data_IF_472496550402
#
_entry.id   IF_472496550402
#
_cell.length_a   1.000
_cell.length_b   1.000
_cell.length_c   1.000
_cell.angle_alpha   90.00
_cell.angle_beta   90.00
_cell.angle_gamma   90.00
#
_symmetry.space_group_name_H-M   'P 1'
#
loop_
_entity.id
_entity.type
_entity.pdbx_description
1 polymer ?
#
# COMPACT_ATOMS: atom_id res chain seq x y z
N UNK A 1 1.20 -15.38 -12.25
CA UNK A 1 2.16 -15.31 -11.39
C UNK A 1 2.56 -15.17 -9.88
N UNK A 2 1.63 -15.63 -9.06
CA UNK A 2 1.71 -14.74 -8.14
C UNK A 2 1.46 -15.74 -6.94
N UNK A 3 2.52 -16.87 -6.57
CA UNK A 3 2.26 -17.57 -5.89
C UNK A 3 2.80 -17.02 -4.41
N UNK A 4 2.11 -18.06 -3.68
CA UNK A 4 2.13 -17.66 -1.91
C UNK A 4 3.43 -17.58 -0.99
N UNK A 5 4.10 -16.00 -1.61
CA UNK A 5 5.24 -15.84 -0.87
C UNK A 5 5.41 -16.12 1.25
N UNK A 6 4.56 -16.11 1.31
CA UNK A 6 4.06 -16.26 3.11
C UNK A 6 4.91 -17.81 3.50
N UNK A 7 4.79 -18.80 2.63
CA UNK A 7 5.15 -20.25 2.38
C UNK A 7 6.69 -19.76 2.38
N UNK A 8 7.37 -18.92 1.80
CA UNK A 8 9.03 -18.53 1.54
C UNK A 8 9.69 -18.15 2.83
N UNK A 9 8.73 -17.86 4.10
CA UNK A 9 9.72 -17.18 5.48
C UNK A 9 9.56 -18.34 6.48
N UNK A 10 10.89 -18.71 6.41
CA UNK A 10 10.91 -19.79 7.76
C UNK A 10 10.77 -19.40 9.20
N UNK A 11 9.89 -20.12 9.73
CA UNK A 11 9.37 -19.66 10.98
C UNK A 11 10.72 -19.60 11.93
N UNK A 12 12.22 -19.71 11.82
CA UNK A 12 13.06 -19.48 11.88
C UNK A 12 13.74 -18.30 11.56
N UNK A 13 13.19 -17.71 10.97
CA UNK A 13 13.40 -16.39 10.16
C UNK A 13 12.63 -15.15 10.86
N UNK A 14 11.47 -15.61 11.20
CA UNK A 14 10.71 -14.80 12.05
C UNK A 14 11.19 -14.79 13.70
N UNK A 15 11.31 -16.02 14.15
CA UNK A 15 12.00 -15.89 15.61
C UNK A 15 13.05 -15.55 15.86
N UNK A 16 14.27 -14.84 14.65
CA UNK A 16 14.97 -14.61 15.07
C UNK A 16 14.87 -12.89 14.78
N UNK A 17 14.06 -12.53 13.92
CA UNK A 17 13.69 -11.17 13.46
C UNK A 17 12.91 -10.66 15.09
N UNK A 18 11.90 -11.55 15.62
CA UNK A 18 11.63 -10.96 16.60
C UNK A 18 12.40 -11.41 17.48
N UNK A 19 13.34 -12.07 17.87
CA UNK A 19 14.23 -12.13 19.11
C UNK A 19 15.10 -10.93 19.03
N UNK A 20 15.55 -10.17 17.73
CA UNK A 20 16.67 -8.99 17.90
C UNK A 20 15.76 -7.60 18.13
N UNK A 21 14.41 -7.84 17.28
CA UNK A 21 13.10 -6.59 17.21
C UNK A 21 13.22 -6.58 18.86
N UNK A 22 13.18 -7.55 19.86
CA UNK A 22 12.51 -8.09 20.89
C UNK A 22 14.05 -7.05 21.97
N UNK A 23 14.89 -7.37 21.79
CA UNK A 23 16.49 -7.71 22.44
C UNK A 23 16.67 -5.77 22.53
N UNK A 24 16.34 -4.97 21.10
CA UNK A 24 16.76 -3.87 21.06
C UNK A 24 16.14 -2.79 21.74
N UNK A 25 15.86 -2.81 22.87
CA UNK A 25 15.19 -1.65 23.46
C UNK A 25 15.37 -0.32 24.23
N UNK A 26 16.62 0.00 23.79
CA UNK A 26 17.15 1.21 23.54
C UNK A 26 18.84 0.95 23.47
N UNK A 27 19.74 1.03 22.27
CA UNK A 27 20.88 1.45 22.32
C UNK A 27 21.56 2.59 21.93
N UNK A 28 23.11 2.86 22.05
CA UNK A 28 23.37 4.23 21.69
C UNK A 28 23.39 3.91 20.36
N UNK A 29 23.16 2.78 19.57
CA UNK A 29 23.21 2.86 18.37
C UNK A 29 21.97 2.86 17.37
N UNK A 30 22.09 3.73 16.09
CA UNK A 30 20.84 3.62 15.21
C UNK A 30 20.22 2.41 14.79
N UNK A 31 20.97 1.06 14.59
CA UNK A 31 20.69 -0.33 14.68
C UNK A 31 21.92 -1.36 14.98
N UNK A 32 20.95 -2.41 14.72
CA UNK A 32 21.50 -3.83 15.48
C UNK A 32 21.88 -4.40 14.05
N UNK A 33 23.15 -5.18 13.89
CA UNK A 33 23.21 -5.96 12.44
C UNK A 33 23.56 -7.40 13.12
N UNK A 34 23.01 -8.44 12.48
CA UNK A 34 23.53 -9.95 12.71
C UNK A 34 23.54 -10.34 11.09
N UNK A 35 24.80 -10.97 11.29
CA UNK A 35 25.15 -12.10 10.07
C UNK A 35 24.32 -13.32 10.26
N UNK A 36 23.93 -14.05 9.36
CA UNK A 36 23.64 -15.75 10.27
C UNK A 36 24.29 -16.59 8.56
N UNK A 37 25.59 -16.69 8.96
CA UNK A 37 26.24 -17.92 7.92
C UNK A 37 25.53 -19.04 7.86
N UNK A 38 24.85 -19.61 7.95
CA UNK A 38 23.85 -20.99 8.04
C UNK A 38 22.52 -20.30 6.72
N UNK A 39 22.37 -19.31 7.15
CA UNK A 39 21.28 -19.45 6.29
C UNK A 39 21.44 -18.19 5.06
N UNK A 40 22.68 -17.60 4.81
CA UNK A 40 23.43 -16.53 3.90
C UNK A 40 22.82 -15.17 4.39
N UNK A 41 21.94 -15.03 5.27
CA UNK A 41 21.05 -13.96 5.98
C UNK A 41 21.97 -12.60 6.69
N UNK A 42 21.60 -11.64 6.58
CA UNK A 42 21.75 -10.35 7.54
C UNK A 42 20.38 -9.45 7.54
N UNK A 43 20.32 -9.64 9.31
CA UNK A 43 19.20 -9.52 9.89
C UNK A 43 19.80 -7.64 10.39
N UNK A 44 18.86 -6.69 9.87
CA UNK A 44 19.53 -5.55 10.38
C UNK A 44 17.88 -4.76 11.43
N UNK A 45 18.03 -4.60 12.82
CA UNK A 45 17.13 -4.57 13.60
C UNK A 45 17.32 -2.86 14.12
N UNK A 46 15.92 -2.39 14.15
CA UNK A 46 15.97 -0.90 14.39
C UNK A 46 15.35 -1.05 16.44
N UNK A 47 15.92 -0.18 16.63
CA UNK A 47 15.07 0.30 18.49
C UNK A 47 14.25 1.21 18.32
N UNK A 48 13.43 0.35 19.11
CA UNK A 48 11.91 1.16 19.50
C UNK A 48 12.39 2.73 20.30
N UNK A 49 11.58 3.35 20.11
CA UNK A 49 11.96 4.81 21.23
C UNK A 49 10.77 4.56 21.94
N UNK A 50 10.95 5.25 23.05
CA UNK A 50 9.36 5.36 23.89
C UNK A 50 9.13 7.11 24.18
N UNK A 51 9.81 7.63 23.09
CA UNK A 51 9.47 9.31 23.08
C UNK A 51 8.47 9.77 22.57
N UNK A 52 7.48 10.60 23.02
CA UNK A 52 6.71 11.26 22.38
C UNK A 52 6.50 11.58 21.06
N UNK A 53 7.88 12.45 21.10
CA UNK A 53 8.11 12.91 19.73
C UNK A 53 8.87 12.40 18.52
N UNK A 54 8.99 11.08 18.63
CA UNK A 54 9.22 10.19 17.83
C UNK A 54 7.71 9.43 17.40
N UNK A 55 6.96 9.56 17.44
CA UNK A 55 5.35 9.25 17.01
C UNK A 55 4.82 9.94 16.04
N UNK A 56 5.28 11.53 16.15
CA UNK A 56 4.46 12.56 15.86
C UNK A 56 5.08 13.96 15.07
N UNK A 57 5.14 14.55 14.34
CA UNK A 57 5.52 15.22 13.56
C UNK A 57 4.53 16.44 13.88
N UNK A 58 4.79 18.09 14.06
CA UNK A 58 3.93 19.21 13.85
C UNK A 58 2.48 19.64 13.08
N UNK A 59 2.05 18.64 12.03
CA UNK A 59 0.66 18.62 11.53
C UNK A 59 -0.41 17.52 12.65
N UNK A 60 -1.27 18.20 12.70
CA UNK A 60 -2.54 17.59 13.23
C UNK A 60 -3.22 16.09 13.14
N UNK A 61 -2.27 15.59 12.13
CA UNK A 61 -2.35 13.86 12.20
C UNK A 61 -0.59 13.31 12.28
N UNK A 62 0.24 14.11 12.33
CA UNK A 62 1.47 13.57 12.19
C UNK A 62 2.47 13.16 10.63
N UNK A 63 1.22 13.39 9.56
CA UNK A 63 1.79 13.10 8.69
C UNK A 63 2.66 13.92 7.94
N UNK A 64 3.40 13.67 6.58
CA UNK A 64 4.05 14.28 6.12
C UNK A 64 4.48 14.00 4.51
N UNK A 65 4.09 14.61 3.74
CA UNK A 65 4.93 14.18 2.33
C UNK A 65 6.00 13.41 2.01
N UNK A 66 6.17 12.77 1.69
CA UNK A 66 7.11 11.59 1.09
C UNK A 66 8.32 12.60 0.65
N UNK A 67 9.10 12.56 0.86
CA UNK A 67 10.57 13.32 0.25
C UNK A 67 11.25 12.57 -1.12
N UNK A 68 10.38 12.54 -1.81
CA UNK A 68 10.45 12.05 -2.98
C UNK A 68 11.96 11.77 -3.84
N UNK A 69 13.14 13.09 -3.41
CA UNK A 69 14.29 12.11 -3.38
C UNK A 69 15.17 11.64 -2.96
N UNK A 70 14.43 10.62 -2.00
CA UNK A 70 15.10 10.02 -0.30
C UNK A 70 14.50 8.59 -1.23
N UNK A 71 13.16 8.93 -2.52
CA UNK A 71 12.41 7.44 -2.69
C UNK A 71 11.71 7.72 -3.87
N UNK A 72 12.63 7.72 -5.12
CA UNK A 72 12.21 7.58 -6.75
C UNK A 72 10.81 6.91 -6.62
N UNK A 73 10.86 5.38 -6.23
CA UNK A 73 9.48 4.28 -6.99
C UNK A 73 8.55 5.18 -6.01
N UNK A 74 8.54 6.04 -4.80
CA UNK A 74 7.35 6.52 -4.30
C UNK A 74 7.00 7.75 -4.84
N UNK A 75 7.19 8.40 -6.20
CA UNK A 75 7.34 8.98 -7.30
C UNK A 75 7.56 8.97 -8.62
N UNK A 76 7.12 9.88 -9.77
CA UNK A 76 7.71 9.25 -11.17
C UNK A 76 9.17 10.06 -11.38
N UNK A 77 10.19 9.60 -11.93
CA UNK A 77 11.59 9.11 -12.34
C UNK A 77 12.80 9.85 -11.88
N UNK A 78 13.71 9.86 -11.18
CA UNK A 78 14.62 10.82 -11.83
C UNK A 78 16.04 10.82 -10.89
N UNK A 79 16.89 9.74 -10.33
CA UNK A 79 18.16 9.29 -9.93
C UNK A 79 19.04 9.68 -8.56
N UNK A 80 19.71 9.25 -8.06
CA UNK A 80 20.29 8.51 -6.99
C UNK A 80 21.99 8.13 -6.66
N UNK A 81 22.15 7.29 -5.23
CA UNK A 81 23.48 7.33 -4.45
C UNK A 81 23.95 6.58 -3.22
N UNK A 82 24.38 5.60 -3.46
CA UNK A 82 24.25 4.12 -2.25
C UNK A 82 25.72 4.09 -1.18
N UNK A 83 25.44 3.33 -0.24
CA UNK A 83 25.96 2.79 0.76
C UNK A 83 25.84 1.30 1.81
N UNK A 84 26.75 0.59 2.06
CA UNK A 84 26.85 -0.67 2.80
C UNK A 84 25.75 -1.67 2.82
N UNK A 85 24.58 -1.64 1.93
CA UNK A 85 23.95 -2.26 1.94
C UNK A 85 24.30 -3.04 0.36
N UNK A 86 25.07 -2.49 -0.65
CA UNK A 86 25.90 -2.49 -1.47
C UNK A 86 26.89 -3.78 -1.04
N UNK A 87 27.63 -3.77 0.14
CA UNK A 87 28.15 -5.18 0.22
C UNK A 87 27.83 -6.53 0.87
N UNK A 88 26.35 -6.24 1.12
CA UNK A 88 25.74 -8.00 1.38
C UNK A 88 24.71 -7.88 0.08
N UNK A 89 24.49 -6.91 -0.43
CA UNK A 89 23.97 -6.81 -2.05
C UNK A 89 25.27 -7.71 -2.60
N UNK A 90 26.15 -7.66 -2.98
CA UNK A 90 27.27 -7.47 -3.93
C UNK A 90 27.71 -9.23 -3.15
N UNK A 91 27.47 -9.36 -2.11
CA UNK A 91 27.41 -10.84 -1.93
C UNK A 91 26.29 -11.81 -1.75
N UNK A 92 25.33 -11.98 -2.30
CA UNK A 92 23.90 -12.27 -2.55
C UNK A 92 23.74 -12.96 -1.48
N UNK A 93 23.30 -11.87 -0.66
CA UNK A 93 22.93 -12.53 0.27
C UNK A 93 21.40 -11.82 0.89
N UNK A 94 20.14 -12.62 1.79
CA UNK A 94 19.25 -12.34 2.00
C UNK A 94 19.21 -11.38 3.38
N UNK A 95 18.59 -10.08 3.20
CA UNK A 95 18.43 -9.00 3.76
C UNK A 95 16.99 -8.96 4.42
N UNK A 96 17.06 -8.76 5.48
CA UNK A 96 16.03 -8.33 6.30
C UNK A 96 15.75 -7.76 7.32
N UNK A 97 15.09 -6.52 7.18
CA UNK A 97 15.00 -5.27 8.24
C UNK A 97 13.97 -6.16 9.11
N UNK A 98 13.86 -5.84 10.28
CA UNK A 98 12.89 -5.78 11.06
C UNK A 98 12.62 -4.92 12.26
N UNK A 99 11.83 -4.79 13.21
CA UNK A 99 11.56 -3.78 14.10
C UNK A 99 9.90 -4.17 14.79
N UNK A 100 10.16 -3.82 16.25
CA UNK A 100 9.17 -3.94 17.14
C UNK A 100 8.36 -2.58 17.56
N UNK A 101 7.19 -2.26 17.52
CA UNK A 101 6.63 -1.05 17.81
C UNK A 101 7.51 0.33 16.95
N UNK A 102 8.10 1.49 16.82
CA UNK A 102 8.15 2.49 16.71
C UNK A 102 9.59 2.01 16.03
N UNK A 103 10.45 0.74 16.58
CA UNK A 103 11.46 0.63 15.82
C UNK A 103 10.89 -0.29 14.15
N UNK A 104 9.42 -0.32 13.76
CA UNK A 104 8.96 -1.18 13.22
C UNK A 104 8.85 -0.10 11.35
N UNK A 105 8.26 0.81 11.67
CA UNK A 105 8.04 2.42 10.88
C UNK A 105 10.01 2.25 10.33
N UNK A 106 10.72 2.21 11.06
CA UNK A 106 11.97 2.36 10.39
C UNK A 106 12.74 1.32 9.46
N UNK A 107 12.19 -0.13 9.67
CA UNK A 107 12.43 -1.12 9.22
C UNK A 107 11.86 -1.25 7.92
N UNK A 108 10.60 -0.69 7.96
CA UNK A 108 9.49 -0.82 6.59
C UNK A 108 10.55 0.88 5.78
N UNK A 109 10.98 1.96 6.08
CA UNK A 109 10.87 2.60 5.58
C UNK A 109 12.57 2.32 4.88
N UNK A 110 13.39 1.26 5.91
CA UNK A 110 14.87 0.75 5.28
C UNK A 110 14.36 -0.39 3.83
N UNK A 111 13.32 -0.65 3.90
CA UNK A 111 13.19 -1.94 3.15
C UNK A 111 12.47 -0.95 1.92
N UNK A 112 12.13 -0.19 2.04
CA UNK A 112 11.46 0.48 1.01
C UNK A 112 12.44 1.28 -0.12
N UNK A 113 13.44 2.05 1.15
CA UNK A 113 14.53 2.33 0.33
C UNK A 113 15.89 1.51 -0.44
N UNK A 114 15.79 0.41 0.08
CA UNK A 114 16.61 -0.63 -0.65
C UNK A 114 15.41 -1.24 -1.37
N UNK A 115 14.72 -1.44 -1.67
CA UNK A 115 13.86 -1.69 -2.47
C UNK A 115 13.77 -0.95 -3.87
N UNK A 116 13.57 0.09 -3.63
CA UNK A 116 13.92 1.31 -4.86
C UNK A 116 15.26 1.47 -5.99
N UNK A 117 16.21 1.71 -4.16
CA UNK A 117 17.56 1.21 -4.89
C UNK A 117 18.00 0.54 -5.49
N UNK A 118 17.71 -0.87 -5.65
CA UNK A 118 18.50 -1.97 -5.50
C UNK A 118 17.35 -2.74 -6.53
N UNK A 119 16.53 -3.06 -6.25
CA UNK A 119 15.24 -3.19 -7.55
C UNK A 119 14.93 -2.52 -8.16
N UNK A 120 15.60 -2.29 -9.37
CA UNK A 120 15.03 -1.52 -10.85
C UNK A 120 14.05 -2.92 -11.41
N UNK A 121 13.48 -2.41 -12.11
CA UNK A 121 12.82 -3.34 -13.27
C UNK A 121 13.77 -4.23 -14.35
N UNK A 122 15.09 -3.70 -14.34
CA UNK A 122 15.74 -4.67 -15.04
C UNK A 122 16.75 -5.85 -13.86
N UNK A 123 16.69 -6.05 -13.14
CA UNK A 123 16.72 -7.13 -12.18
C UNK A 123 16.61 -8.30 -11.74
N UNK A 124 15.73 -9.10 -12.67
CA UNK A 124 15.31 -10.11 -12.73
C UNK A 124 16.02 -11.11 -11.56
N UNK A 125 17.18 -10.92 -10.80
CA UNK A 125 17.81 -12.15 -10.54
C UNK A 125 18.51 -11.84 -8.76
N UNK A 126 18.31 -10.60 -8.60
CA UNK A 126 18.56 -10.03 -7.36
C UNK A 126 18.26 -10.67 -6.08
N UNK A 127 18.50 -10.81 -4.95
CA UNK A 127 17.82 -11.43 -4.33
C UNK A 127 17.32 -10.09 -3.18
N UNK A 128 15.78 -10.11 -2.96
CA UNK A 128 14.88 -8.88 -2.82
C UNK A 128 15.04 -8.88 -1.51
N UNK A 129 15.22 -7.97 -0.75
CA UNK A 129 14.89 -7.42 0.81
C UNK A 129 13.66 -7.57 1.24
N UNK A 130 13.92 -8.31 2.68
CA UNK A 130 12.68 -8.47 3.41
C UNK A 130 12.20 -7.46 5.12
N UNK A 131 10.87 -6.91 4.65
CA UNK A 131 10.51 -6.16 5.75
C UNK A 131 9.74 -7.19 6.74
N UNK A 132 10.19 -7.40 8.08
CA UNK A 132 9.39 -8.11 9.14
C UNK A 132 9.38 -7.38 10.56
N UNK A 133 8.03 -7.09 10.88
CA UNK A 133 7.86 -6.00 11.38
C UNK A 133 6.50 -6.53 12.64
N UNK A 134 6.75 -6.42 14.02
CA UNK A 134 5.98 -6.40 15.13
C UNK A 134 5.25 -5.46 15.55
N UNK A 135 3.89 -5.25 16.11
CA UNK A 135 3.08 -4.18 16.48
C UNK A 135 3.12 -3.15 16.04
N UNK A 136 3.71 -2.88 14.58
CA UNK A 136 4.15 -1.56 13.96
C UNK A 136 2.45 -0.54 13.97
N UNK A 137 2.97 0.56 14.43
CA UNK A 137 1.87 1.89 13.79
C UNK A 137 1.97 1.45 12.42
N UNK A 138 0.70 2.02 11.84
CA UNK A 138 0.75 2.10 10.53
C UNK A 138 1.65 3.33 9.93
N UNK A 139 2.21 3.73 8.98
CA UNK A 139 3.12 4.82 8.30
C UNK A 139 3.06 5.20 6.77
N UNK A 140 1.91 4.76 6.28
CA UNK A 140 1.73 5.50 4.65
C UNK A 140 0.39 5.47 4.86
N UNK A 141 -0.67 6.23 3.59
CA UNK A 141 -1.60 6.32 3.07
C UNK A 141 -1.92 5.47 2.17
N UNK A 142 -3.07 5.39 1.65
CA UNK A 142 -3.38 4.68 0.44
C UNK A 142 -2.68 4.66 -0.97
N UNK A 143 -1.88 5.95 -1.17
CA UNK A 143 -0.88 5.98 -2.40
C UNK A 143 0.29 4.99 -2.59
N UNK A 144 0.79 5.16 -0.81
CA UNK A 144 1.72 4.11 -0.39
C UNK A 144 1.32 2.84 -0.69
N UNK A 145 0.32 2.31 0.18
CA UNK A 145 -0.33 1.21 -0.14
C UNK A 145 -0.39 0.87 -1.80
N UNK A 146 -1.06 1.71 -2.84
CA UNK A 146 -1.80 1.27 -4.25
C UNK A 146 0.14 1.19 -4.74
N UNK A 147 0.74 2.37 -4.48
CA UNK A 147 2.16 1.96 -5.18
C UNK A 147 3.15 0.50 -5.02
N UNK A 148 2.92 0.16 -3.34
CA UNK A 148 3.72 -0.48 -3.23
C UNK A 148 3.05 -1.95 -4.08
N UNK A 149 1.94 -2.02 -4.35
CA UNK A 149 1.26 -2.98 -4.64
C UNK A 149 1.27 -2.73 -6.77
N UNK A 150 1.40 -1.60 -7.03
CA UNK A 150 1.82 -1.54 -8.21
C UNK A 150 3.27 -2.06 -8.80
N UNK A 151 4.65 -1.85 -8.02
CA UNK A 151 5.88 -2.12 -7.95
C UNK A 151 5.84 -3.38 -7.49
N UNK A 152 4.49 -4.49 -7.24
CA UNK A 152 4.54 -5.98 -6.91
C UNK A 152 6.00 -5.61 -5.36
N UNK A 153 5.50 -4.96 -4.27
CA UNK A 153 6.21 -5.18 -3.26
C UNK A 153 5.92 -5.47 -2.10
N UNK A 154 4.29 -5.23 -2.18
CA UNK A 154 3.36 -5.81 -1.25
C UNK A 154 4.11 -6.44 -0.59
N UNK A 155 4.13 -7.95 -1.38
CA UNK A 155 4.53 -9.38 -0.83
C UNK A 155 6.04 -8.92 -0.06
N UNK A 156 6.91 -8.49 0.14
CA UNK A 156 7.98 -8.03 0.95
C UNK A 156 7.84 -7.86 2.30
N UNK A 157 6.56 -7.49 2.55
CA UNK A 157 6.03 -6.67 4.17
C UNK A 157 5.38 -7.50 4.80
N UNK A 158 5.40 -8.48 5.96
CA UNK A 158 5.21 -9.10 6.75
C UNK A 158 5.10 -8.11 8.08
N UNK A 159 3.42 -8.34 8.73
CA UNK A 159 3.11 -7.05 10.01
C UNK A 159 2.25 -8.51 10.51
N UNK A 160 3.03 -8.37 11.70
CA UNK A 160 2.74 -8.97 13.12
C UNK A 160 2.01 -8.72 13.54
N UNK A 161 0.57 -9.07 14.16
CA UNK A 161 -0.28 -8.23 14.63
C UNK A 161 -0.92 -9.09 15.96
N UNK A 162 -0.72 -8.77 17.25
CA UNK A 162 -1.62 -9.43 17.65
C UNK A 162 -3.05 -8.60 18.01
N UNK A 163 -3.64 -9.71 18.53
CA UNK A 163 -5.46 -9.67 18.68
C UNK A 163 -5.96 -7.97 19.22
N UNK A 164 -5.14 -7.78 20.28
CA UNK A 164 -5.44 -6.34 21.35
C UNK A 164 -4.61 -5.75 21.04
N UNK A 165 -3.39 -5.63 20.26
CA UNK A 165 -2.22 -4.66 20.49
C UNK A 165 -3.10 -3.58 20.09
N UNK A 166 -2.81 -2.23 20.69
CA UNK A 166 -3.44 -1.01 20.54
C UNK A 166 -2.38 -0.21 19.61
N UNK A 167 -0.91 -0.33 18.88
CA UNK A 167 -0.02 -0.09 18.73
C UNK A 167 -0.20 -0.41 17.18
N UNK A 168 -0.95 -0.66 16.25
CA UNK A 168 -1.32 -0.58 14.68
C UNK A 168 -2.56 0.46 14.43
N UNK A 169 -3.10 0.95 15.83
CA UNK A 169 -4.34 1.50 15.92
C UNK A 169 -4.10 3.17 16.42
N UNK A 170 -3.12 3.46 16.97
CA UNK A 170 -2.91 4.39 17.34
C UNK A 170 -2.88 5.75 16.14
N UNK A 171 -2.67 5.33 15.34
CA UNK A 171 -2.18 6.69 14.20
C UNK A 171 -3.91 6.66 12.96
N UNK A 172 -5.17 5.64 13.96
CA UNK A 172 -6.16 6.56 12.94
C UNK A 172 -6.76 7.29 14.27
N UNK A 173 -6.18 7.92 15.64
CA UNK A 173 -6.51 9.08 16.07
C UNK A 173 -5.94 10.34 15.64
N UNK A 174 -6.74 11.39 15.09
CA UNK A 174 -5.41 12.78 15.88
C UNK A 174 -4.43 13.09 16.44
N UNK A 175 -3.57 13.78 16.70
CA UNK A 175 -2.67 14.04 17.65
C UNK A 175 -3.64 15.03 18.24
N UNK A 176 -4.71 15.52 18.56
CA UNK A 176 -5.17 16.83 19.48
C UNK A 176 -6.45 15.67 20.38
N UNK A 177 -6.69 14.23 20.13
CA UNK A 177 -6.40 13.32 20.97
C UNK A 177 -5.97 13.19 22.06
N UNK A 178 -4.44 13.61 22.10
CA UNK A 178 -3.50 12.91 22.67
C UNK A 178 -2.90 14.05 23.43
N UNK A 179 -3.41 14.69 24.34
CA UNK A 179 -3.20 15.41 25.43
C UNK A 179 -1.75 15.08 26.05
N UNK A 180 -1.28 15.86 27.36
CA UNK A 180 0.10 15.32 28.53
C UNK A 180 -0.44 13.82 28.65
N UNK A 181 -1.34 13.48 28.73
CA UNK A 181 -2.18 12.19 28.93
C UNK A 181 -1.19 11.14 28.05
N UNK A 182 -1.02 11.47 26.63
CA UNK A 182 -0.12 10.76 26.39
C UNK A 182 1.23 10.16 26.56
N UNK A 183 1.74 10.84 27.45
CA UNK A 183 2.83 10.65 27.72
C UNK A 183 2.98 9.90 28.57
N UNK A 184 2.10 9.87 30.03
CA UNK A 184 2.15 9.02 30.96
C UNK A 184 2.15 7.10 30.19
N UNK A 185 1.41 6.87 28.99
CA UNK A 185 0.88 6.32 28.44
C UNK A 185 1.96 5.41 27.51
N UNK A 186 2.73 6.46 26.83
CA UNK A 186 3.83 6.28 25.93
C UNK A 186 4.60 5.47 26.63
N UNK A 187 5.06 5.90 28.00
CA UNK A 187 5.66 4.62 29.21
C UNK A 187 5.39 3.45 29.17
N UNK A 188 4.19 3.65 28.84
CA UNK A 188 3.68 1.89 28.65
C UNK A 188 4.28 1.06 27.74
N UNK A 189 4.34 1.63 26.58
CA UNK A 189 4.81 0.92 25.23
C UNK A 189 6.14 0.40 25.13
N UNK A 190 6.83 1.52 26.39
CA UNK A 190 8.01 1.53 27.13
C UNK A 190 8.56 0.12 27.19
N UNK A 191 9.28 -0.87 26.63
CA UNK A 191 9.18 -2.78 27.33
C UNK A 191 10.25 -2.24 28.30
N UNK A 192 11.05 -1.00 28.68
CA UNK A 192 12.00 -0.86 29.80
C UNK A 192 11.60 -0.46 31.30
N UNK A 193 9.91 -0.22 31.43
CA UNK A 193 9.25 0.77 31.92
C UNK A 193 9.31 -1.07 33.49
N UNK A 194 9.47 0.32 34.66
CA UNK A 194 8.65 -1.43 35.67
C UNK A 194 7.91 -1.31 36.08
N UNK A 195 7.00 -0.84 35.13
CA UNK A 195 5.17 -1.02 35.54
C UNK A 195 5.10 -2.17 34.74
N UNK A 196 5.03 -3.07 35.54
CA UNK A 196 4.51 -4.56 35.01
C UNK A 196 3.38 -4.21 34.56
N UNK A 197 2.85 -5.11 33.67
CA UNK A 197 1.74 -5.22 32.94
C UNK A 197 0.64 -6.11 33.93
N UNK A 198 1.17 -6.91 35.00
CA UNK A 198 0.27 -7.70 36.05
C UNK A 198 0.25 -7.05 37.26
N UNK A 199 -0.17 -5.66 36.89
CA UNK A 199 -0.99 -4.81 38.63
C UNK A 199 -2.49 -5.00 38.36
N UNK A 200 -3.28 -5.64 38.59
CA UNK A 200 -4.99 -5.38 38.54
C UNK A 200 -5.27 -4.23 38.63
N UNK A 201 -4.65 -3.35 38.69
CA UNK A 201 -4.77 -1.41 38.72
C UNK A 201 -4.89 -0.73 37.85
N UNK A 202 -4.37 -1.39 36.25
CA UNK A 202 -3.90 -0.84 35.35
C UNK A 202 -5.58 -0.70 34.17
N UNK A 203 -6.58 -1.70 34.80
CA UNK A 203 -7.64 -1.92 33.96
C UNK A 203 -8.83 -0.94 34.71
N UNK A 204 -8.21 -0.03 35.97
CA UNK A 204 -9.45 1.04 36.50
C UNK A 204 -8.63 1.83 36.29
N UNK A 205 -7.43 2.13 35.74
CA UNK A 205 -6.85 3.57 35.02
C UNK A 205 -7.85 4.20 34.09
N UNK A 206 -8.51 5.67 34.72
CA UNK A 206 -9.22 6.44 33.82
C UNK A 206 -8.35 6.65 32.68
N UNK A 207 -7.28 7.08 32.78
CA UNK A 207 -6.68 7.90 31.70
C UNK A 207 -6.09 6.66 30.13
N UNK A 208 -5.93 5.26 30.87
CA UNK A 208 -6.10 4.29 30.16
C UNK A 208 -7.47 3.87 29.19
N UNK A 209 -8.48 3.36 30.28
CA UNK A 209 -9.82 3.41 29.09
C UNK A 209 -10.02 4.57 28.21
N UNK A 210 -9.69 5.49 28.73
CA UNK A 210 -10.21 6.88 27.78
C UNK A 210 -9.54 7.23 26.97
N UNK A 211 -7.88 6.78 26.94
CA UNK A 211 -7.39 6.52 25.34
C UNK A 211 -7.44 5.58 24.53
N UNK A 212 -7.87 4.08 25.00
CA UNK A 212 -8.34 2.98 24.34
C UNK A 212 -9.46 3.30 23.76
N UNK A 213 -10.90 3.96 24.13
CA UNK A 213 -11.60 4.46 23.79
C UNK A 213 -11.63 5.45 22.66
N UNK A 214 -10.62 6.41 22.90
CA UNK A 214 -10.24 7.60 22.35
C UNK A 214 -9.81 6.68 20.65
N UNK A 215 -8.88 6.10 21.01
CA UNK A 215 -8.01 5.43 19.24
C UNK A 215 -9.14 4.24 18.98
N UNK A 216 -10.29 3.47 19.57
CA UNK A 216 -10.90 2.32 18.93
C UNK A 216 -12.42 3.50 18.27
N UNK A 217 -12.02 4.70 18.63
CA UNK A 217 -13.47 5.77 18.08
C UNK A 217 -13.33 6.28 17.19
N UNK A 218 -12.17 6.65 16.94
CA UNK A 218 -11.55 7.12 15.85
C UNK A 218 -11.34 6.19 14.45
N UNK A 219 -10.87 5.23 15.18
CA UNK A 219 -10.36 3.60 14.49
C UNK A 219 -11.81 3.49 13.70
N UNK A 220 -13.24 3.56 15.12
CA UNK A 220 -14.59 3.19 14.10
C UNK A 220 -14.64 4.20 12.94
N UNK A 221 -14.80 5.14 13.32
CA UNK A 221 -14.81 6.11 12.13
C UNK A 221 -14.35 5.85 11.04
N UNK A 222 -12.73 5.96 10.85
CA UNK A 222 -11.96 5.36 9.25
C UNK A 222 -12.89 4.14 8.81
N UNK A 223 -12.78 3.13 9.88
CA UNK A 223 -13.04 2.34 8.68
C UNK A 223 -14.56 2.29 8.75
N UNK A 224 -15.53 2.98 9.33
CA UNK A 224 -17.01 3.02 8.38
C UNK A 224 -17.13 3.68 7.70
N UNK A 225 -16.41 5.09 7.63
CA UNK A 225 -16.06 5.79 6.22
C UNK A 225 -15.39 5.04 5.06
N UNK A 226 -14.05 4.16 5.43
CA UNK A 226 -13.75 3.62 4.29
C UNK A 226 -14.82 2.02 3.24
N UNK A 227 -15.79 1.77 4.53
CA UNK A 227 -16.63 1.15 3.82
C UNK A 227 -17.72 1.56 3.34
N UNK A 228 -18.14 2.46 3.68
CA UNK A 228 -19.56 3.54 2.67
C UNK A 228 -18.90 4.04 1.39
N UNK A 229 -17.47 4.53 1.22
CA UNK A 229 -17.31 4.97 0.21
C UNK A 229 -16.55 3.69 -0.63
N UNK A 230 -16.45 2.56 -0.33
CA UNK A 230 -15.85 1.66 -1.00
C UNK A 230 -16.88 1.10 -1.46
N UNK A 231 -18.43 0.65 -1.10
CA UNK A 231 -19.77 0.50 -1.68
C UNK A 231 -20.19 1.55 -2.26
N UNK A 232 -19.50 2.18 -3.02
CA UNK A 232 -20.37 3.22 -3.81
C UNK A 232 -20.87 4.34 -2.87
N UNK A 233 -21.65 4.91 -2.06
CA UNK A 233 -22.18 5.66 -1.64
C UNK A 233 -21.74 7.36 -2.06
N UNK A 234 -22.83 7.18 -3.06
CA UNK A 234 -23.15 8.81 -4.25
C UNK A 234 -23.39 9.74 -2.70
N UNK A 235 -23.40 9.61 -1.34
CA UNK A 235 -24.07 10.56 -0.33
C UNK A 235 -23.21 12.03 -0.42
N UNK A 236 -23.39 12.54 -0.58
CA UNK A 236 -23.08 14.43 -0.71
C UNK A 236 -22.85 14.48 1.09
N UNK A 237 -23.66 13.88 1.92
CA UNK A 237 -23.40 13.83 3.58
C UNK A 237 -22.16 13.25 3.42
N UNK A 238 -21.68 12.40 3.03
CA UNK A 238 -20.12 11.44 3.46
C UNK A 238 -18.87 12.75 3.17
N UNK A 239 -18.84 13.90 1.85
CA UNK A 239 -17.79 14.45 1.84
C UNK A 239 -17.91 15.34 2.71
N UNK A 240 -19.37 16.08 3.55
CA UNK A 240 -19.33 17.04 3.98
C UNK A 240 -19.08 16.60 5.44
N UNK A 241 -19.64 15.38 5.95
CA UNK A 241 -18.99 15.04 7.20
C UNK A 241 -17.15 15.12 7.57
N UNK A 242 -16.68 14.50 6.32
CA UNK A 242 -15.38 14.33 6.38
C UNK A 242 -14.45 16.44 6.91
N UNK A 243 -15.69 17.12 6.84
CA UNK A 243 -14.90 18.47 6.61
C UNK A 243 -14.73 19.16 8.14
N UNK A 244 -15.76 18.04 8.90
CA UNK A 244 -16.19 18.05 10.14
C UNK A 244 -15.13 17.43 11.34
N UNK A 245 -15.30 16.26 10.87
CA UNK A 245 -14.09 14.86 11.47
C UNK A 245 -12.83 14.80 10.65
N UNK A 246 -11.75 15.30 10.96
CA UNK A 246 -10.62 14.83 10.25
C UNK A 246 -10.31 13.51 10.87
N UNK A 247 -10.40 12.89 9.23
CA UNK A 247 -10.39 11.26 9.55
C UNK A 247 -8.84 10.95 9.33
N UNK A 248 -7.93 9.85 9.52
CA UNK A 248 -6.48 9.42 9.75
C UNK A 248 -6.06 8.98 8.13
N UNK A 249 -5.66 9.50 7.84
CA UNK A 249 -4.84 9.04 5.89
C UNK A 249 -4.35 7.65 5.79
N UNK A 250 -3.73 7.26 7.25
CA UNK A 250 -2.86 6.11 6.76
C UNK A 250 -3.45 4.68 7.11
N UNK A 251 -2.99 4.25 6.30
CA UNK A 251 -3.41 3.00 5.53
C UNK A 251 -2.81 1.66 5.56
N UNK A 252 -3.25 0.41 5.50
CA UNK A 252 -2.39 -0.66 5.52
C UNK A 252 -1.50 -0.95 4.42
N UNK A 253 -0.42 -1.42 4.30
CA UNK A 253 0.28 -1.95 2.95
C UNK A 253 1.15 -3.09 3.21
N UNK A 254 1.17 -4.35 1.82
CA UNK A 254 1.73 -5.76 2.39
C UNK A 254 0.59 -6.43 3.06
N UNK A 255 1.37 -7.21 3.63
CA UNK A 255 0.72 -8.51 4.26
C UNK A 255 0.49 -8.71 5.62
N UNK A 256 -0.31 -8.55 6.49
CA UNK A 256 -0.69 -8.90 7.79
C UNK A 256 -0.76 -10.03 8.18
N UNK A 257 -0.58 -10.23 9.24
CA UNK A 257 -0.61 -11.90 10.04
C UNK A 257 -1.24 -11.57 11.67
N UNK A 258 -2.46 -11.69 11.75
CA UNK A 258 -3.07 -11.50 12.82
C UNK A 258 -3.21 -12.95 13.92
N UNK A 259 -2.37 -12.64 14.49
CA UNK A 259 -2.25 -13.74 15.80
C UNK A 259 -3.58 -13.91 16.88
N UNK A 260 -4.05 -14.99 17.33
CA UNK A 260 -5.49 -14.76 17.71
C UNK A 260 -5.22 -15.44 19.46
N UNK A 261 -4.13 -16.25 19.77
CA UNK A 261 -4.37 -16.60 20.71
C UNK A 261 -2.47 -16.81 21.48
N UNK A 262 -2.04 -17.19 22.65
CA UNK A 262 -0.58 -17.54 22.92
C UNK A 262 -0.77 -19.31 22.47
N UNK A 263 0.70 -19.28 22.25
CA UNK A 263 0.96 -20.67 22.43
C UNK A 263 0.77 -21.34 21.13
N UNK A 264 0.86 -22.65 21.04
CA UNK A 264 0.43 -23.76 19.45
C UNK A 264 -0.67 -23.52 19.56
N UNK A 265 -1.80 -23.09 20.35
CA UNK A 265 -3.19 -23.24 19.46
C UNK A 265 -3.53 -21.75 19.45
N UNK A 266 -2.62 -21.02 19.14
CA UNK A 266 -3.04 -19.49 18.44
C UNK A 266 -3.11 -19.87 16.72
N UNK A 267 -4.40 -18.99 16.61
CA UNK A 267 -4.53 -19.36 15.00
C UNK A 267 -3.66 -18.39 14.13
N UNK A 268 -2.94 -18.33 13.02
CA UNK A 268 -2.49 -17.17 12.11
C UNK A 268 -3.26 -16.92 11.05
N UNK A 269 -3.85 -15.85 10.87
CA UNK A 269 -4.77 -15.39 9.85
C UNK A 269 -4.23 -14.37 8.99
N UNK A 270 -3.88 -14.74 7.76
CA UNK A 270 -2.97 -13.74 6.83
C UNK A 270 -3.86 -13.17 5.56
N UNK A 271 -3.96 -12.17 5.85
CA UNK A 271 -4.58 -11.11 5.01
C UNK A 271 -3.55 -10.21 4.04
N UNK A 272 -4.24 -10.34 2.95
CA UNK A 272 -3.36 -9.35 1.99
C UNK A 272 -4.43 -7.89 1.53
N UNK A 273 -5.44 -7.84 1.31
CA UNK A 273 -6.32 -7.09 0.63
C UNK A 273 -6.13 -5.61 1.75
N UNK A 274 -5.66 -4.35 1.86
CA UNK A 274 -5.37 -3.74 2.74
C UNK A 274 -6.61 -3.00 3.41
N UNK A 275 -7.96 -2.90 2.36
CA UNK A 275 -9.10 -2.40 2.81
C UNK A 275 -9.52 -3.81 3.67
N UNK A 276 -9.47 -5.22 3.54
CA UNK A 276 -10.12 -6.03 4.63
C UNK A 276 -9.15 -5.75 6.21
N UNK A 277 -7.59 -5.74 6.08
CA UNK A 277 -6.83 -5.56 7.04
C UNK A 277 -7.38 -4.26 7.68
N UNK A 278 -7.78 -3.21 6.93
CA UNK A 278 -8.16 -1.73 7.38
C UNK A 278 -9.46 -2.28 8.54
N UNK A 279 -10.65 -2.94 7.78
CA UNK A 279 -11.50 -3.20 9.31
C UNK A 279 -11.25 -4.39 10.08
N UNK A 280 -10.21 -5.33 10.12
CA UNK A 280 -10.01 -6.20 10.62
C UNK A 280 -8.81 -5.85 11.79
N UNK A 281 -8.56 -4.22 11.43
CA UNK A 281 -8.06 -3.19 13.04
C UNK A 281 -8.59 -2.59 13.98
N UNK A 282 -9.88 -2.62 13.22
CA UNK A 282 -10.98 -2.14 14.06
C UNK A 282 -11.73 -2.95 14.99
N UNK A 283 -12.34 -4.33 13.89
CA UNK A 283 -12.81 -5.19 14.45
C UNK A 283 -12.35 -6.52 14.50
N UNK A 284 -11.55 -6.73 15.20
CA UNK A 284 -10.76 -8.20 15.44
C UNK A 284 -11.94 -9.08 15.70
N UNK A 285 -10.98 -10.24 15.44
CA UNK A 285 -11.66 -11.73 15.92
C UNK A 285 -12.34 -11.53 16.90
N UNK A 286 -14.06 -12.41 17.25
CA UNK A 286 -15.13 -12.40 17.78
C UNK A 286 -14.47 -12.58 19.30
N UNK A 287 -15.47 -12.21 20.63
CA UNK A 287 -14.88 -12.51 21.88
C UNK A 287 -15.47 -14.08 22.08
N UNK A 288 -15.13 -15.01 22.52
CA UNK A 288 -15.76 -15.95 23.07
C UNK A 288 -16.40 -15.80 23.91
N UNK A 289 -16.11 -15.09 24.92
CA UNK A 289 -17.39 -14.47 26.37
C UNK A 289 -18.27 -13.88 26.03
N UNK A 290 -18.62 -13.07 25.18
CA UNK A 290 -19.81 -12.02 24.52
C UNK A 290 -20.43 -12.93 23.95
N UNK A 291 -21.95 -12.97 24.81
CA UNK A 291 -22.90 -14.18 24.34
C UNK A 291 -23.77 -12.64 22.76
N UNK A 292 -23.64 -11.88 22.52
CA UNK A 292 -24.16 -11.33 21.25
C UNK A 292 -23.08 -11.39 20.09
N UNK A 293 -21.90 -12.24 20.20
CA UNK A 293 -21.17 -12.09 18.96
C UNK A 293 -22.04 -13.84 18.79
N UNK A 294 -22.72 -14.14 17.71
CA UNK A 294 -23.21 -15.49 17.24
C UNK A 294 -22.07 -15.77 16.24
N UNK A 295 -21.25 -16.57 17.07
CA UNK A 295 -20.49 -17.24 16.13
C UNK A 295 -20.69 -18.43 15.30
N UNK A 296 -20.83 -17.82 14.06
CA UNK A 296 -21.60 -19.08 13.26
C UNK A 296 -19.67 -19.13 12.30
N UNK A 297 -19.45 -20.28 13.08
CA UNK A 297 -18.56 -21.33 12.52
C UNK A 297 -16.53 -20.86 12.51
N UNK A 298 -16.25 -21.25 12.53
CA UNK A 298 -14.31 -21.39 12.59
C UNK A 298 -13.64 -20.97 12.53
N UNK A 299 -13.52 -18.98 11.92
CA UNK A 299 -12.66 -18.68 11.96
C UNK A 299 -12.87 -17.37 12.60
N UNK A 300 -13.43 -17.57 14.16
CA UNK A 300 -13.37 -16.75 15.34
C UNK A 300 -13.25 -14.87 15.06
N UNK A 301 -13.99 -14.35 13.60
CA UNK A 301 -14.03 -13.47 12.99
C UNK A 301 -15.35 -12.95 13.63
N UNK A 302 -16.20 -11.63 13.47
CA UNK A 302 -17.19 -10.82 14.26
C UNK A 302 -18.29 -11.30 12.62
N UNK A 303 -19.15 -11.37 12.96
CA UNK A 303 -20.41 -11.20 11.51
C UNK A 303 -19.71 -10.12 10.50
N UNK A 304 -19.93 -9.10 11.28
CA UNK A 304 -19.37 -7.49 10.41
C UNK A 304 -17.70 -7.53 10.36
N UNK A 305 -16.99 -7.97 10.59
CA UNK A 305 -15.53 -8.44 9.98
C UNK A 305 -15.67 -9.20 8.57
N UNK A 306 -16.60 -10.38 8.77
CA UNK A 306 -16.84 -11.19 7.94
C UNK A 306 -17.72 -10.65 6.33
N UNK A 307 -18.41 -9.89 6.79
CA UNK A 307 -19.04 -8.83 5.82
C UNK A 307 -18.10 -8.05 5.21
N UNK A 308 -17.40 -7.13 5.86
CA UNK A 308 -15.94 -6.90 5.35
C UNK A 308 -15.03 -7.50 4.45
N UNK A 309 -14.62 -8.73 4.83
CA UNK A 309 -14.05 -9.21 4.09
C UNK A 309 -14.37 -9.64 2.62
N UNK A 310 -15.64 -10.18 2.87
CA UNK A 310 -16.33 -10.55 1.58
C UNK A 310 -16.63 -9.75 0.77
N UNK A 311 -16.99 -8.21 1.33
CA UNK A 311 -16.91 -7.03 0.09
C UNK A 311 -16.01 -6.89 -0.06
N UNK A 312 -14.78 -7.00 0.58
CA UNK A 312 -13.12 -6.91 0.05
C UNK A 312 -12.83 -7.94 -1.15
N UNK A 313 -13.39 -8.97 -1.16
CA UNK A 313 -13.07 -10.17 -2.06
C UNK A 313 -14.15 -9.59 -3.54
N UNK A 314 -15.36 -9.23 -3.15
CA UNK A 314 -16.07 -8.52 -4.32
C UNK A 314 -15.72 -7.40 -5.04
N UNK A 315 -14.80 -6.35 -4.54
CA UNK A 315 -13.95 -5.14 -5.15
C UNK A 315 -13.15 -5.42 -5.95
N UNK A 316 -12.31 -6.78 -5.37
CA UNK A 316 -11.16 -6.86 -5.77
C UNK A 316 -11.19 -7.76 -7.14
N UNK A 317 -12.84 -8.56 -7.14
CA UNK A 317 -12.92 -9.47 -8.42
C UNK A 317 -13.77 -7.88 -9.31
N UNK A 318 -14.23 -7.03 -8.82
CA UNK A 318 -15.28 -5.57 -9.89
C UNK A 318 -13.70 -5.58 -10.80
N UNK A 319 -12.74 -5.06 -9.76
CA UNK A 319 -11.56 -4.22 -10.22
C UNK A 319 -11.04 -5.74 -11.52
N UNK A 320 -10.68 -6.68 -11.38
CA UNK A 320 -10.36 -8.09 -12.05
C UNK A 320 -11.54 -8.15 -13.24
N UNK A 321 -12.68 -8.36 -13.32
CA UNK A 321 -13.66 -8.25 -14.56
C UNK A 321 -13.37 -6.54 -15.11
N UNK A 322 -13.21 -5.71 -14.44
CA UNK A 322 -12.90 -4.45 -14.87
C UNK A 322 -12.05 -4.53 -15.89
N UNK A 323 -10.50 -4.61 -15.57
CA UNK A 323 -9.34 -5.37 -16.25
C UNK A 323 -10.13 -6.20 -17.24
N UNK A 324 -10.59 -7.09 -17.60
CA UNK A 324 -11.03 -8.48 -18.54
C UNK A 324 -11.80 -7.26 -19.37
N UNK A 325 -12.56 -6.72 -19.33
CA UNK A 325 -13.87 -5.61 -20.29
C UNK A 325 -12.15 -4.72 -20.61
N UNK A 326 -11.57 -4.31 -20.30
CA UNK A 326 -11.08 -3.10 -20.82
C UNK A 326 -10.08 -3.87 -21.64
N UNK A 327 -9.41 -4.74 -21.44
CA UNK A 327 -8.41 -6.04 -22.05
C UNK A 327 -9.25 -6.25 -23.84
N UNK A 328 -10.63 -6.51 -23.64
CA UNK A 328 -10.86 -6.69 -24.93
C UNK A 328 -11.57 -5.46 -25.58
N UNK A 329 -11.45 -4.02 -24.87
CA UNK A 329 -11.51 -2.75 -25.53
C UNK A 329 -10.13 -2.63 -25.89
N UNK A 330 -9.53 -2.88 -25.29
CA UNK A 330 -7.77 -2.80 -26.03
C UNK A 330 -7.64 -3.73 -27.33
N UNK A 331 -8.32 -4.61 -27.14
CA UNK A 331 -7.94 -5.50 -28.74
C UNK A 331 -8.67 -4.91 -29.93
N UNK A 332 -9.53 -3.63 -29.52
CA UNK A 332 -9.85 -3.61 -30.67
C UNK A 332 -9.14 -1.78 -30.68
N UNK A 333 -8.93 -1.54 -29.83
CA UNK A 333 -7.52 0.28 -29.93
C UNK A 333 -6.43 -0.56 -30.88
N UNK A 334 -5.82 -2.18 -30.86
CA UNK A 334 -5.13 -2.33 -31.87
C UNK A 334 -5.13 -2.64 -32.81
N UNK A 335 -6.05 -2.94 -33.68
CA UNK A 335 -6.81 -2.82 -35.01
C UNK A 335 -6.73 -1.46 -35.23
N UNK A 336 -7.46 -1.02 -34.97
CA UNK A 336 -7.78 0.86 -34.91
C UNK A 336 -6.63 1.51 -35.26
N UNK A 337 -5.57 1.10 -34.32
CA UNK A 337 -4.19 1.86 -34.25
C UNK A 337 -3.26 1.33 -35.80
N UNK A 338 -3.87 0.39 -35.94
CA UNK A 338 -2.94 -0.23 -37.35
C UNK A 338 -4.02 0.33 -38.83
N UNK A 339 -4.80 0.74 -38.62
CA UNK A 339 -5.57 1.30 -39.96
C UNK A 339 -5.25 2.89 -39.53
N UNK A 340 -4.47 3.25 -38.62
CA UNK A 340 -3.74 5.12 -38.73
C UNK A 340 -2.73 5.12 -38.69
N UNK A 341 -1.65 4.14 -38.31
CA UNK A 341 -0.13 3.54 -39.09
C UNK A 341 -0.23 3.39 -40.28
N UNK A 342 -1.20 2.83 -41.16
CA UNK A 342 -1.20 2.48 -42.55
C UNK A 342 -1.55 4.09 -43.26
N UNK A 343 -2.35 4.55 -42.62
CA UNK A 343 -2.67 6.40 -43.13
C UNK A 343 -1.03 7.29 -42.78
N UNK A 344 -0.42 7.21 -41.46
CA UNK A 344 0.70 7.33 -41.75
C UNK A 344 1.62 7.33 -42.30
N UNK A 345 2.05 5.95 -42.82
CA UNK A 345 2.65 5.20 -43.82
C UNK A 345 2.61 5.68 -45.46
N UNK A 346 0.87 6.04 -45.67
CA UNK A 346 0.57 6.93 -47.12
C UNK A 346 1.58 8.11 -47.04
N UNK A 347 1.25 8.99 -46.01
CA UNK A 347 1.62 10.40 -46.20
C UNK A 347 3.27 10.42 -45.74
N UNK A 348 3.74 10.02 -45.31
CA UNK A 348 4.95 9.66 -45.42
C UNK A 348 5.31 9.44 -46.70
N UNK A 349 5.10 8.00 -47.04
CA UNK A 349 5.47 8.17 -48.78
C UNK A 349 4.54 9.32 -49.77
N UNK A 350 4.28 10.22 -49.43
CA UNK A 350 3.65 11.44 -50.35
C UNK A 350 4.86 12.67 -50.27
N UNK A 351 5.64 12.49 -48.92
CA UNK A 351 6.21 13.45 -48.26
C UNK A 351 5.92 14.38 -47.79
N UNK A 352 4.68 14.46 -47.29
CA UNK A 352 3.51 15.62 -46.71
C UNK A 352 3.36 15.30 -45.34
N UNK A 353 4.02 14.12 -44.77
CA UNK A 353 3.80 13.43 -43.10
C UNK A 353 1.81 13.64 -42.71
N UNK A 354 1.68 12.49 -42.04
CA UNK A 354 0.60 12.70 -41.48
C UNK A 354 -0.21 13.68 -40.89
N UNK A 355 0.87 14.49 -40.03
CA UNK A 355 0.01 15.97 -39.69
C UNK A 355 -0.19 16.84 -39.86
N UNK A 356 0.61 16.94 -41.36
CA UNK A 356 0.30 18.40 -42.45
C UNK A 356 -0.59 18.38 -43.01
N UNK A 357 -0.89 16.50 -43.69
CA UNK A 357 -2.17 16.05 -44.51
C UNK A 357 -3.65 16.21 -43.69
N UNK A 358 -3.34 15.54 -42.40
CA UNK A 358 -4.37 15.88 -41.71
C UNK A 358 -5.15 17.07 -41.09
N UNK A 359 -3.91 18.03 -41.06
CA UNK A 359 -4.52 19.42 -40.37
C UNK A 359 -4.92 20.48 -41.81
N UNK A 360 -4.58 20.14 -42.97
CA UNK A 360 -4.69 21.11 -44.07
C UNK A 360 -6.22 20.39 -45.02
N UNK A 361 -6.20 18.78 -44.94
CA UNK A 361 -7.33 18.06 -45.29
C UNK A 361 -7.13 17.74 -46.60
N UNK A 362 -6.30 17.38 -46.84
CA UNK A 362 -5.21 17.03 -48.41
C UNK A 362 -6.05 15.80 -49.25
N UNK A 363 -6.43 14.69 -48.53
CA UNK A 363 -7.47 13.79 -48.92
C UNK A 363 -8.90 14.24 -47.91
N UNK A 364 -9.99 15.13 -48.11
CA UNK A 364 -11.14 14.99 -47.09
C UNK A 364 -11.61 13.33 -46.61
N UNK A 365 -11.72 12.70 -47.90
CA UNK A 365 -12.52 11.03 -46.96
C UNK A 365 -11.31 10.40 -46.14
N UNK A 366 -10.15 9.91 -46.80
CA UNK A 366 -8.91 9.75 -46.03
C UNK A 366 -9.11 10.29 -44.74
N UNK A 367 -8.99 11.54 -44.77
CA UNK A 367 -8.27 12.36 -43.49
C UNK A 367 -9.56 12.21 -42.43
N UNK A 368 -11.27 12.56 -42.90
CA UNK A 368 -12.20 12.48 -42.12
C UNK A 368 -12.62 10.75 -41.06
N UNK A 369 -11.97 9.90 -42.12
CA UNK A 369 -11.92 8.67 -41.62
C UNK A 369 -10.44 8.35 -40.40
N UNK A 370 -9.52 8.99 -40.47
CA UNK A 370 -8.16 9.21 -39.62
C UNK A 370 -8.57 9.63 -38.32
N UNK A 371 -10.06 10.92 -38.74
CA UNK A 371 -10.57 11.21 -37.75
C UNK A 371 -11.42 10.51 -36.59
N UNK A 372 -12.42 9.82 -37.51
CA UNK A 372 -13.16 8.97 -36.64
C UNK A 372 -12.54 8.27 -35.74
N UNK A 373 -11.42 7.66 -36.53
CA UNK A 373 -10.78 6.39 -35.71
C UNK A 373 -10.07 7.02 -34.10
N UNK A 374 -9.64 8.25 -34.43
CA UNK A 374 -8.41 9.00 -32.99
C UNK A 374 -9.43 9.41 -32.22
N UNK A 375 -11.06 9.83 -32.57
CA UNK A 375 -12.04 9.72 -31.61
C UNK A 375 -12.56 8.53 -31.05
N UNK A 376 -12.65 7.23 -31.98
CA UNK A 376 -12.75 5.41 -31.36
C UNK A 376 -11.52 5.34 -30.35
N UNK A 377 -10.59 5.77 -30.30
CA UNK A 377 -9.68 5.52 -29.74
C UNK A 377 -9.79 6.56 -28.42
N UNK A 378 -9.41 7.74 -28.44
CA UNK A 378 -9.66 8.96 -27.42
C UNK A 378 -10.94 8.35 -26.69
N UNK A 379 -12.19 7.96 -26.74
CA UNK A 379 -13.07 7.37 -26.15
C UNK A 379 -13.09 6.06 -25.05
N UNK A 380 -12.39 5.17 -25.71
CA UNK A 380 -11.53 4.06 -25.36
C UNK A 380 -10.68 4.37 -23.77
N UNK A 381 -9.88 5.55 -24.66
CA UNK A 381 -8.82 5.55 -23.53
C UNK A 381 -9.35 6.53 -22.15
N UNK A 382 -10.27 7.44 -22.65
CA UNK A 382 -11.16 8.17 -21.47
C UNK A 382 -11.55 7.27 -20.51
N UNK A 383 -12.13 6.03 -20.85
CA UNK A 383 -12.81 5.27 -19.69
C UNK A 383 -12.19 4.78 -19.14
N UNK A 384 -10.88 4.44 -19.75
CA UNK A 384 -9.63 3.38 -18.79
C UNK A 384 -9.31 4.32 -17.97
N UNK A 385 -9.06 5.96 -18.34
CA UNK A 385 -8.52 7.01 -17.17
C UNK A 385 -9.87 7.41 -16.54
N UNK A 386 -10.60 7.32 -16.83
CA UNK A 386 -11.77 7.32 -15.44
C UNK A 386 -11.82 6.13 -14.60
N UNK A 387 -11.98 5.21 -14.96
CA UNK A 387 -11.64 3.87 -14.38
C UNK A 387 -10.20 3.77 -13.24
N UNK A 388 -9.10 4.35 -13.67
CA UNK A 388 -8.07 4.71 -13.30
C UNK A 388 -8.16 5.58 -11.95
N UNK A 389 -8.53 6.76 -12.54
CA UNK A 389 -8.89 7.83 -11.38
C UNK A 389 -9.74 7.61 -10.26
N UNK A 390 -10.96 6.48 -10.44
CA UNK A 390 -11.54 6.21 -9.43
C UNK A 390 -10.65 4.88 -8.58
N UNK A 391 -9.72 4.35 -8.95
CA UNK A 391 -9.10 3.32 -8.75
C UNK A 391 -9.99 2.05 -8.96
N UNK A 392 -10.55 1.88 -9.79
CA UNK A 392 -11.75 0.61 -9.82
C UNK A 392 -10.97 -0.44 -10.97
N UNK A 393 -9.77 -0.39 -11.13
CA UNK A 393 -8.46 -1.00 -12.06
C UNK A 393 -7.82 -1.15 -10.64
N UNK A 394 -7.03 -3.07 -11.38
CA UNK A 394 -6.06 -3.32 -10.46
C UNK A 394 -4.88 -2.54 -10.07
N UNK A 395 -4.17 -2.18 -8.83
CA UNK A 395 -3.02 -1.19 -8.89
C UNK A 395 -1.79 -1.55 -9.74
N UNK A 396 -1.48 -2.88 -10.05
CA UNK A 396 -0.70 -3.54 -10.60
C UNK A 396 -0.71 -3.27 -12.53
N UNK A 397 -1.87 -2.31 -12.82
CA UNK A 397 -2.27 -2.30 -14.02
C UNK A 397 -1.22 -1.33 -15.06
N UNK A 398 -0.87 -0.17 -13.99
CA UNK A 398 0.14 1.04 -14.34
C UNK A 398 1.15 0.53 -14.72
N UNK A 399 1.75 -0.62 -14.15
CA UNK A 399 3.15 -1.05 -13.88
C UNK A 399 3.08 -2.13 -14.97
N UNK A 400 2.11 -2.29 -15.98
CA UNK A 400 1.73 -3.98 -16.82
C UNK A 400 3.05 -3.15 -18.28
N UNK A 401 3.85 -4.29 -18.79
CA UNK A 401 4.51 -3.75 -19.88
C UNK A 401 3.37 -3.77 -20.74
N UNK A 402 2.52 -4.65 -21.09
CA UNK A 402 1.63 -4.83 -22.30
C UNK A 402 1.10 -3.61 -22.54
N UNK A 403 0.49 -2.68 -21.04
CA UNK A 403 -0.57 -1.26 -21.02
C UNK A 403 0.33 -0.10 -21.24
N UNK A 404 1.46 -0.50 -20.82
CA UNK A 404 2.89 0.94 -21.22
C UNK A 404 2.68 0.47 -22.59
N UNK A 405 3.11 -0.35 -23.11
CA UNK A 405 3.79 -0.45 -24.42
C UNK A 405 2.30 0.24 -25.53
N UNK A 406 1.55 -0.54 -25.13
CA UNK A 406 0.26 0.24 -26.02
C UNK A 406 -0.44 1.65 -25.94
N UNK A 407 -0.33 1.95 -24.65
CA UNK A 407 -0.25 3.33 -23.96
C UNK A 407 0.79 4.24 -24.89
N UNK A 408 1.88 3.79 -25.27
CA UNK A 408 3.02 4.34 -25.57
C UNK A 408 2.55 4.65 -27.12
N UNK A 409 2.48 3.70 -27.41
CA UNK A 409 1.78 3.52 -28.82
C UNK A 409 1.03 4.61 -29.43
N UNK A 410 -0.23 4.16 -28.56
CA UNK A 410 -1.32 5.21 -28.61
C UNK A 410 -0.93 6.68 -28.69
N UNK A 411 -0.23 6.88 -27.41
CA UNK A 411 0.11 8.54 -27.62
C UNK A 411 1.31 8.81 -28.19
N UNK A 412 1.77 8.10 -28.88
CA UNK A 412 2.71 8.54 -30.13
C UNK A 412 1.96 8.45 -31.34
N UNK A 413 1.23 7.77 -31.93
CA UNK A 413 0.23 7.78 -33.08
C UNK A 413 -0.67 8.71 -33.25
N UNK A 414 -1.48 9.30 -32.06
CA UNK A 414 -3.03 9.83 -32.00
C UNK A 414 -2.72 11.62 -31.21
N UNK A 415 -1.55 11.76 -30.64
CA UNK A 415 -1.41 12.98 -30.24
C UNK A 415 -0.73 14.20 -31.08
N UNK A 416 -0.32 13.42 -32.43
CA UNK A 416 -0.24 14.36 -33.02
C UNK A 416 -1.38 15.26 -33.92
N UNK A 417 -2.00 14.09 -34.12
CA UNK A 417 -4.06 14.41 -34.89
C UNK A 417 -4.29 15.01 -34.18
N UNK A 418 -4.40 14.44 -32.50
CA UNK A 418 -4.96 16.10 -31.33
C UNK A 418 -4.68 17.14 -31.89
N UNK A 419 -3.17 17.21 -31.73
CA UNK A 419 -3.12 18.60 -31.59
C UNK A 419 -3.11 19.14 -32.94
N UNK A 420 -2.97 18.44 -34.22
CA UNK A 420 -3.41 19.11 -35.84
C UNK A 420 -4.76 19.51 -35.50
N UNK A 421 -5.84 18.67 -35.25
CA UNK A 421 -7.26 19.09 -34.83
C UNK A 421 -7.36 20.34 -34.14
N UNK A 422 -6.38 20.54 -33.30
CA UNK A 422 -6.34 21.82 -32.27
C UNK A 422 -6.23 22.79 -32.84
N UNK A 423 -5.20 22.45 -33.91
CA UNK A 423 -4.72 24.16 -34.85
C UNK A 423 -5.44 24.12 -36.29
N UNK A 424 -6.19 23.49 -36.42
CA UNK A 424 -6.57 23.38 -37.93
C UNK A 424 -7.62 25.07 -37.92
N UNK A 425 -7.36 25.92 -38.85
CA UNK A 425 -8.46 26.73 -38.71
C UNK A 425 -8.98 26.89 -39.14
#
# INVERSE_FOLDING_TARGET
MGGERIEQVSEEQIEKAFSLAWRHKSSDRPYHLEKFAKNNEVVISFPASGSIKDWYSGTALGDTKVNLKLFPSLRSIGNNEAAFVDKAIGKQKQIVFTGHSLGAPLAILATLWTLDKYLTPKSHGGIHPLGITFGSPLIGNHILSHATWRENWSSYFLHFVMRYDVVPRIFFSPLSAFDQRFEAISQLFNPKSNRSFTSESIGRDAAISEFYFSVMSNAAAVTSHAACKQMGSIDATLETVTNFIPLSPYRPFGTFIFCTGNGKEGKKIVVRNPDAVLQLLFRPVADPSSKNDLTLNDLDFSISARLCLQAATLIKEGKRNNEVRMKKKIDFVEEKMKELDKYKETWEHHKLGYYDAFKIQEDPDEDFQANVKRLELAAVWDEIIELLRRYDLPDELEGKTEWIKIGTSFRRLVEPLDISNYYAI
#
